data_IF_512038053920
#
_entry.id   IF_512038053920
#
_cell.length_a   1.000
_cell.length_b   1.000
_cell.length_c   1.000
_cell.angle_alpha   90.00
_cell.angle_beta   90.00
_cell.angle_gamma   90.00
#
_symmetry.space_group_name_H-M   'P 1'
#
loop_
_entity.id
_entity.type
_entity.pdbx_description
1 polymer ?
#
# COMPACT_ATOMS: atom_id res chain seq x y z
N UNK A 1 7.66 9.64 -22.13
CA UNK A 1 7.81 8.49 -22.18
C UNK A 1 7.70 7.28 -22.99
N UNK A 2 6.45 6.98 -23.14
CA UNK A 2 5.51 6.15 -23.71
C UNK A 2 5.43 5.69 -25.21
N UNK A 3 5.01 6.79 -25.22
CA UNK A 3 4.82 7.54 -26.87
C UNK A 3 6.38 7.82 -27.29
N UNK A 4 7.25 7.94 -26.81
CA UNK A 4 8.53 7.96 -27.45
C UNK A 4 9.04 6.86 -27.74
N UNK A 5 8.73 5.43 -26.83
CA UNK A 5 9.27 3.76 -26.93
C UNK A 5 8.45 3.73 -28.27
N UNK A 6 7.11 4.26 -28.82
CA UNK A 6 6.22 3.86 -30.38
C UNK A 6 5.33 2.37 -29.44
N UNK A 7 5.36 2.61 -28.19
CA UNK A 7 4.33 1.91 -27.56
C UNK A 7 3.25 2.12 -27.90
N UNK A 8 2.39 1.04 -28.36
CA UNK A 8 0.99 1.69 -28.76
C UNK A 8 -0.03 1.50 -27.54
N UNK A 9 -0.91 2.50 -27.91
CA UNK A 9 -2.39 2.28 -26.76
C UNK A 9 -2.78 0.89 -26.58
N UNK A 10 -2.82 -0.44 -27.54
CA UNK A 10 -3.19 -1.16 -27.48
C UNK A 10 -2.29 -2.13 -26.28
N UNK A 11 -1.11 -2.06 -26.63
CA UNK A 11 -0.20 -3.14 -25.72
C UNK A 11 -0.07 -2.06 -24.35
N UNK A 12 -1.16 -0.94 -24.01
CA UNK A 12 -0.96 -0.66 -22.96
C UNK A 12 -2.30 -0.79 -22.24
N UNK A 13 -3.37 -1.12 -23.05
CA UNK A 13 -4.87 -1.58 -22.49
C UNK A 13 -4.24 -3.10 -22.56
N UNK A 14 -4.08 -3.86 -22.83
CA UNK A 14 -3.69 -5.12 -22.85
C UNK A 14 -2.97 -5.20 -21.39
N UNK A 15 -1.96 -4.56 -20.71
CA UNK A 15 -1.13 -4.69 -19.97
C UNK A 15 -2.63 -3.95 -18.10
N UNK A 16 -3.02 -3.19 -18.76
CA UNK A 16 -4.12 -3.19 -18.05
C UNK A 16 -5.30 -4.08 -17.47
N UNK A 17 -5.96 -4.84 -18.09
CA UNK A 17 -6.56 -5.72 -18.25
C UNK A 17 -5.80 -7.08 -17.83
N UNK A 18 -4.75 -7.44 -17.77
CA UNK A 18 -3.57 -8.34 -17.21
C UNK A 18 -3.72 -7.79 -15.47
N UNK A 19 -3.40 -6.54 -15.30
CA UNK A 19 -2.80 -6.33 -13.87
C UNK A 19 -4.19 -5.84 -13.28
N UNK A 20 -5.84 -5.78 -14.02
CA UNK A 20 -7.35 -5.49 -13.34
C UNK A 20 -7.53 -7.06 -13.06
N UNK A 21 -7.34 -7.99 -13.85
CA UNK A 21 -7.86 -9.62 -13.51
C UNK A 21 -7.10 -10.07 -11.93
N UNK A 22 -5.32 -10.10 -12.03
CA UNK A 22 -4.59 -9.75 -11.39
C UNK A 22 -5.06 -9.10 -9.65
N UNK A 23 -5.60 -7.93 -9.92
CA UNK A 23 -6.04 -7.13 -9.02
C UNK A 23 -7.67 -8.08 -8.12
N UNK A 24 -8.34 -8.36 -9.08
CA UNK A 24 -9.53 -9.39 -8.78
C UNK A 24 -9.15 -10.24 -8.10
N UNK A 25 -8.21 -11.12 -8.50
CA UNK A 25 -7.59 -12.37 -8.05
C UNK A 25 -7.10 -11.98 -6.66
N UNK A 26 -6.74 -11.46 -6.83
CA UNK A 26 -5.60 -10.82 -5.07
C UNK A 26 -6.73 -10.20 -4.37
N UNK A 27 -7.80 -9.68 -4.59
CA UNK A 27 -8.96 -8.59 -4.11
C UNK A 27 -9.59 -9.92 -3.05
N UNK A 28 -10.04 -11.04 -4.01
CA UNK A 28 -10.89 -12.04 -3.33
C UNK A 28 -10.06 -13.14 -2.88
N UNK A 29 -8.48 -13.08 -3.13
CA UNK A 29 -7.87 -14.31 -2.18
C UNK A 29 -7.61 -13.95 -0.80
N UNK A 30 -7.56 -12.08 -0.68
CA UNK A 30 -7.21 -11.77 0.65
C UNK A 30 -7.89 -11.33 1.42
N UNK A 31 -9.11 -10.67 0.74
CA UNK A 31 -10.61 -10.26 1.31
C UNK A 31 -11.45 -10.85 1.26
N UNK A 32 -11.74 -12.10 0.52
CA UNK A 32 -13.12 -13.02 0.25
C UNK A 32 -14.30 -12.09 -0.03
N UNK A 33 -15.00 -12.67 0.73
CA UNK A 33 -16.78 -11.92 0.87
C UNK A 33 -17.04 -10.52 1.06
N UNK A 34 -15.35 -10.14 2.28
CA UNK A 34 -15.75 -9.08 3.26
C UNK A 34 -16.00 -7.91 2.42
N UNK A 35 -16.33 -6.82 2.77
CA UNK A 35 -16.79 -5.65 2.29
C UNK A 35 -15.14 -4.96 2.69
N UNK A 36 -15.02 -4.05 2.23
CA UNK A 36 -13.93 -3.34 2.51
C UNK A 36 -13.87 -2.21 3.83
N UNK A 37 -12.45 -1.92 4.04
CA UNK A 37 -12.86 -1.34 5.05
C UNK A 37 -13.00 0.52 4.96
N UNK A 38 -14.21 0.57 5.95
CA UNK A 38 -14.91 2.17 6.41
C UNK A 38 -13.69 3.11 6.95
N UNK A 39 -13.01 3.84 5.94
CA UNK A 39 -11.56 4.58 6.27
C UNK A 39 -12.66 6.30 6.29
N UNK A 40 -13.75 6.38 6.03
CA UNK A 40 -14.48 7.97 6.20
C UNK A 40 -14.18 8.59 7.78
N UNK A 41 -13.55 9.67 7.48
CA UNK A 41 -13.25 10.22 8.50
C UNK A 41 -12.44 9.98 9.60
N UNK A 42 -11.48 8.72 9.08
CA UNK A 42 -10.32 8.18 9.66
C UNK A 42 -9.10 8.87 9.55
N UNK A 43 -8.26 8.85 9.95
CA UNK A 43 -6.99 8.54 10.16
C UNK A 43 -6.01 7.55 9.38
N UNK A 44 -6.09 7.38 8.03
CA UNK A 44 -4.93 6.06 7.39
C UNK A 44 -4.00 6.31 7.40
N UNK A 45 -3.15 5.02 7.76
CA UNK A 45 -1.77 5.16 7.45
C UNK A 45 -1.64 3.91 5.81
N UNK A 46 -0.87 4.78 5.40
CA UNK A 46 -0.54 3.59 4.34
C UNK A 46 0.35 3.32 4.62
N UNK A 47 1.39 2.01 4.73
CA UNK A 47 2.42 1.23 4.92
C UNK A 47 2.93 0.20 3.44
N UNK A 48 4.28 0.52 3.58
CA UNK A 48 5.00 -0.54 2.31
C UNK A 48 6.31 -0.58 2.82
N UNK A 49 7.52 -1.67 2.27
CA UNK A 49 8.40 -2.00 2.42
C UNK A 49 9.52 -0.89 2.23
N UNK A 50 9.39 -0.24 1.07
CA UNK A 50 9.86 1.26 0.66
C UNK A 50 9.38 1.55 -0.19
N UNK A 51 9.65 2.51 -0.61
CA UNK A 51 9.29 3.76 -2.04
C UNK A 51 10.75 3.84 -3.11
N UNK A 52 10.79 3.10 -3.73
CA UNK A 52 12.10 3.33 -5.05
C UNK A 52 11.20 4.89 -5.91
N UNK A 53 10.33 4.72 -6.62
CA UNK A 53 9.64 5.47 -7.74
C UNK A 53 7.96 6.12 -7.73
N UNK A 54 7.52 5.60 -6.57
CA UNK A 54 6.47 6.17 -6.02
C UNK A 54 5.09 6.01 -6.72
N UNK A 55 5.23 5.15 -7.81
CA UNK A 55 4.13 4.74 -8.44
C UNK A 55 2.54 4.13 -7.93
N UNK A 56 3.35 3.05 -7.18
CA UNK A 56 2.34 2.43 -6.66
C UNK A 56 1.66 2.72 -5.03
N UNK A 57 2.21 3.65 -4.63
CA UNK A 57 1.99 4.16 -3.34
C UNK A 57 1.02 5.64 -3.93
N UNK A 58 1.20 6.29 -4.81
CA UNK A 58 0.05 7.39 -5.08
C UNK A 58 -0.63 6.63 -6.10
N UNK A 59 -0.83 5.83 -6.89
CA UNK A 59 -2.47 5.12 -6.52
C UNK A 59 -2.99 4.69 -5.71
N UNK A 60 -2.36 4.03 -4.40
CA UNK A 60 -3.06 3.87 -3.26
C UNK A 60 -3.52 5.22 -2.62
N UNK A 61 -2.81 6.57 -2.95
CA UNK A 61 -3.47 7.79 -2.31
C UNK A 61 -4.30 8.26 -2.87
N UNK A 62 -4.48 8.27 -4.25
CA UNK A 62 -5.36 8.45 -4.88
C UNK A 62 -6.77 7.93 -4.71
N UNK A 63 -6.96 6.39 -4.61
CA UNK A 63 -7.86 5.29 -4.23
C UNK A 63 -8.30 5.25 -2.89
N UNK A 64 -7.34 5.91 -1.90
CA UNK A 64 -7.79 5.97 -0.56
C UNK A 64 -8.54 7.59 0.12
N UNK A 65 -8.09 8.54 -0.99
CA UNK A 65 -8.56 10.10 -0.66
C UNK A 65 -9.87 9.69 -1.09
N UNK A 66 -10.23 9.24 -2.33
CA UNK A 66 -11.87 9.09 -2.66
C UNK A 66 -12.79 8.39 -1.99
N UNK A 67 -12.28 7.60 -0.50
CA UNK A 67 -13.08 7.53 0.45
C UNK A 67 -13.16 8.37 2.03
N UNK A 68 -12.68 9.84 1.36
CA UNK A 68 -12.75 11.27 2.04
C UNK A 68 -12.23 10.73 3.52
N UNK A 69 -10.93 10.02 3.84
CA UNK A 69 -10.80 9.55 5.21
C UNK A 69 -9.96 11.17 5.97
N UNK A 70 -10.06 11.69 7.11
CA UNK A 70 -9.78 12.94 8.11
C UNK A 70 -8.09 12.92 7.66
N UNK A 71 -7.59 11.76 7.21
CA UNK A 71 -6.04 11.97 7.06
C UNK A 71 -5.56 10.90 6.33
N UNK A 72 -4.37 11.07 5.60
CA UNK A 72 -3.82 9.69 5.07
C UNK A 72 -2.10 10.08 5.44
N UNK A 73 -1.52 9.23 5.76
CA UNK A 73 0.00 9.46 5.89
C UNK A 73 0.47 7.82 4.94
N UNK A 74 1.42 8.12 4.60
CA UNK A 74 2.67 7.22 4.48
C UNK A 74 3.88 7.08 5.25
N UNK A 75 3.82 5.91 6.11
CA UNK A 75 4.56 5.25 6.31
C UNK A 75 5.74 4.48 6.06
N UNK A 76 6.73 4.32 6.30
CA UNK A 76 8.00 3.69 5.39
C UNK A 76 8.86 3.61 5.80
N UNK A 77 9.84 2.25 5.73
CA UNK A 77 11.20 2.23 6.66
C UNK A 77 12.22 2.86 5.45
N UNK A 78 12.33 2.77 4.36
CA UNK A 78 13.09 3.40 3.55
C UNK A 78 13.02 3.66 2.23
N UNK A 79 13.21 5.07 1.53
CA UNK A 79 12.58 5.64 0.23
C UNK A 79 13.82 6.51 -0.38
N UNK A 80 13.87 6.48 -1.43
CA UNK A 80 14.64 7.35 -2.75
C UNK A 80 14.11 8.99 -2.07
N UNK A 81 14.87 10.21 -1.69
CA UNK A 81 14.79 11.52 -1.24
C UNK A 81 14.04 11.95 -2.41
N UNK A 82 14.04 11.82 -3.74
CA UNK A 82 13.45 12.64 -4.73
C UNK A 82 12.09 12.04 -4.39
N UNK A 83 11.68 11.16 -4.24
CA UNK A 83 10.35 10.55 -4.40
C UNK A 83 9.69 10.99 -3.02
N UNK A 84 10.40 10.91 -2.04
CA UNK A 84 9.39 12.05 -0.60
C UNK A 84 9.61 13.35 -0.51
N UNK A 85 10.30 13.85 -1.85
CA UNK A 85 10.13 15.03 -1.75
C UNK A 85 8.76 15.10 -2.92
N UNK A 86 8.53 14.48 -4.21
CA UNK A 86 7.82 14.53 -4.95
C UNK A 86 6.22 14.45 -3.95
N UNK A 87 6.00 13.70 -3.32
CA UNK A 87 5.05 13.18 -2.53
C UNK A 87 4.54 14.94 -1.29
N UNK A 88 5.64 14.89 -1.02
CA UNK A 88 5.83 16.63 -0.48
C UNK A 88 5.25 17.86 -1.16
N UNK A 89 5.91 17.55 -2.24
CA UNK A 89 5.16 18.96 -3.12
C UNK A 89 3.74 18.61 -3.40
N UNK A 90 3.62 17.24 -3.41
CA UNK A 90 1.82 17.07 -3.76
C UNK A 90 0.98 17.59 -2.49
N UNK A 91 1.65 17.60 -1.26
CA UNK A 91 1.02 18.03 0.20
C UNK A 91 0.63 16.76 0.81
N UNK A 92 1.48 15.40 0.37
CA UNK A 92 1.06 14.42 1.10
C UNK A 92 2.24 14.42 2.13
N UNK A 93 1.43 13.55 3.41
CA UNK A 93 2.61 13.15 4.18
C UNK A 93 3.34 12.28 4.73
N UNK A 94 4.52 12.33 4.12
CA UNK A 94 5.71 11.17 4.24
C UNK A 94 6.39 11.22 5.69
N UNK A 95 6.55 9.98 5.93
CA UNK A 95 7.23 9.69 7.50
C UNK A 95 8.12 8.36 6.68
N UNK A 96 9.58 8.42 6.91
CA UNK A 96 10.31 7.46 6.16
C UNK A 96 11.48 7.55 7.44
N UNK A 97 11.93 6.39 7.80
CA UNK A 97 13.33 6.05 8.85
C UNK A 97 14.26 6.51 8.37
N UNK A 98 14.61 5.83 6.79
CA UNK A 98 15.63 6.92 6.51
C UNK A 98 15.66 6.94 5.04
N UNK A 99 16.31 7.88 4.64
CA UNK A 99 16.45 8.14 3.03
C UNK A 99 17.79 8.48 2.55
N UNK A 100 18.18 7.52 1.84
CA UNK A 100 19.33 6.87 1.55
C UNK A 100 19.62 7.74 0.62
N UNK A 101 21.39 8.33 0.20
CA UNK A 101 22.04 8.89 -1.40
C UNK A 101 22.66 8.40 -1.26
N UNK A 102 23.68 7.61 -2.23
CA UNK A 102 22.26 7.49 -3.84
C UNK A 102 21.23 6.17 -2.84
N UNK A 103 20.16 6.59 -3.63
CA UNK A 103 18.97 5.01 -3.66
C UNK A 103 19.03 4.64 -4.90
N UNK A 104 19.47 3.08 -4.72
CA UNK A 104 19.70 1.81 -5.90
C UNK A 104 18.30 1.38 -5.65
N UNK A 105 17.48 0.02 -4.56
CA UNK A 105 16.27 -0.26 -4.40
C UNK A 105 16.36 -0.96 -3.19
N UNK A 106 15.09 -0.85 -2.93
CA UNK A 106 14.60 -1.10 -1.46
C UNK A 106 15.37 -2.35 -0.66
N UNK A 107 15.01 -3.52 -1.43
CA UNK A 107 16.18 -4.29 -0.96
C UNK A 107 17.29 -4.71 -0.45
N UNK A 108 18.17 -3.41 -0.73
CA UNK A 108 19.32 -3.01 -0.71
C UNK A 108 19.64 -2.89 0.87
N UNK A 109 18.69 -2.20 1.45
CA UNK A 109 18.14 -2.10 3.11
C UNK A 109 17.68 -2.97 3.98
N UNK A 110 17.33 -3.97 3.87
CA UNK A 110 16.91 -5.45 4.17
C UNK A 110 18.17 -6.43 4.14
N UNK A 111 18.65 -7.09 4.82
CA UNK A 111 19.73 -8.23 5.23
C UNK A 111 18.42 -8.91 4.50
N UNK A 112 17.39 -9.32 5.37
CA UNK A 112 17.19 -10.57 4.42
C UNK A 112 15.19 -9.91 3.44
N UNK A 113 15.62 -10.14 2.41
CA UNK A 113 14.43 -9.97 1.64
C UNK A 113 13.66 -10.89 0.83
N UNK A 114 13.08 -11.71 1.06
CA UNK A 114 12.09 -13.05 0.24
C UNK A 114 11.13 -12.26 -0.06
N UNK A 115 10.65 -13.08 -1.02
CA UNK A 115 9.58 -12.70 -1.41
C UNK A 115 8.08 -12.90 -0.66
N UNK A 116 7.26 -12.25 -0.69
CA UNK A 116 6.17 -12.70 0.05
C UNK A 116 4.90 -13.05 -0.83
N UNK A 117 4.80 -14.51 -0.07
CA UNK A 117 3.78 -15.26 -1.11
C UNK A 117 2.10 -14.83 -0.53
N UNK A 118 0.77 -14.87 -1.52
CA UNK A 118 0.20 -15.36 -0.94
C UNK A 118 -0.44 -15.87 0.24
N UNK A 119 0.27 -16.91 0.44
CA UNK A 119 -0.34 -18.13 1.69
C UNK A 119 -0.26 -17.31 2.96
N UNK A 120 1.23 -16.40 3.23
CA UNK A 120 1.98 -15.85 4.01
C UNK A 120 0.84 -14.08 4.38
N UNK A 121 0.27 -13.66 3.24
CA UNK A 121 -0.84 -12.71 3.00
C UNK A 121 -1.86 -12.90 4.07
N UNK A 122 -2.41 -13.91 3.36
CA UNK A 122 -3.67 -14.69 3.96
C UNK A 122 -3.83 -15.05 5.31
N UNK A 123 -2.34 -15.21 5.58
CA UNK A 123 -2.38 -16.06 6.84
C UNK A 123 -2.06 -15.00 7.96
N UNK A 124 -1.48 -14.03 7.54
CA UNK A 124 -1.32 -12.56 8.15
C UNK A 124 -2.74 -11.97 8.76
N UNK A 125 -3.33 -11.67 7.71
CA UNK A 125 -4.71 -10.80 7.43
C UNK A 125 -5.95 -12.03 7.98
N UNK A 126 -5.56 -13.02 8.34
CA UNK A 126 -6.47 -14.07 9.01
C UNK A 126 -6.35 -13.73 10.92
N UNK A 127 -4.92 -13.93 11.14
CA UNK A 127 -4.19 -13.60 12.51
C UNK A 127 -4.66 -11.96 12.92
N UNK A 128 -4.58 -11.31 12.31
CA UNK A 128 -4.99 -9.86 12.76
C UNK A 128 -6.40 -9.30 12.87
N UNK A 129 -7.02 -10.12 12.17
CA UNK A 129 -8.57 -10.07 12.46
C UNK A 129 -8.96 -10.56 13.57
N UNK A 130 -8.59 -11.99 14.05
CA UNK A 130 -8.79 -12.78 15.43
C UNK A 130 -8.03 -11.92 16.28
N UNK A 131 -6.98 -10.91 16.45
CA UNK A 131 -6.43 -10.14 17.27
C UNK A 131 -7.50 -8.78 17.69
N UNK A 132 -8.16 -8.56 16.90
CA UNK A 132 -8.89 -7.05 16.53
C UNK A 132 -10.38 -7.78 16.90
N UNK A 133 -10.97 -8.90 16.79
CA UNK A 133 -11.96 -9.72 17.80
C UNK A 133 -12.12 -9.69 18.95
N UNK A 134 -10.72 -10.30 19.13
CA UNK A 134 -10.11 -10.00 20.83
C UNK A 134 -10.49 -9.10 21.44
N UNK A 135 -9.95 -7.38 21.18
CA UNK A 135 -9.56 -6.79 21.46
C UNK A 135 -10.71 -6.55 21.69
N UNK A 136 -11.66 -6.72 20.81
CA UNK A 136 -13.36 -5.60 20.49
C UNK A 136 -14.29 -6.45 21.87
N UNK A 137 -13.89 -7.29 21.89
CA UNK A 137 -14.57 -8.37 23.20
C UNK A 137 -14.31 -8.07 24.57
N UNK A 138 -12.54 -7.80 24.47
CA UNK A 138 -12.12 -7.40 25.85
C UNK A 138 -12.78 -5.92 26.21
N UNK A 139 -12.88 -5.36 25.36
CA UNK A 139 -13.28 -3.60 25.89
C UNK A 139 -14.63 -3.53 26.30
N UNK A 140 -15.79 -4.78 25.76
CA UNK A 140 -16.89 -4.87 26.00
C UNK A 140 -17.04 -5.32 27.09
N UNK A 141 -15.94 -5.87 27.72
CA UNK A 141 -16.29 -6.86 29.15
C UNK A 141 -15.85 -6.00 30.17
N UNK A 142 -14.91 -4.88 29.77
CA UNK A 142 -14.24 -3.89 30.98
C UNK A 142 -15.10 -2.68 31.08
N UNK A 143 -16.54 -2.57 30.24
CA UNK A 143 -17.29 -1.05 29.99
C UNK A 143 -18.37 -1.42 31.22
N UNK A 144 -18.66 -2.36 32.05
CA UNK A 144 -19.95 -2.79 32.38
C UNK A 144 -19.18 -2.92 33.91
#
# INVERSE_FOLDING_TARGET
MVQFLGISDEVIDQAAEHEQRELERRERLYRGDRPACDVHGRTVILVDDGIATGATMHAALVAVKQQQPARVIIAIPTAAPSTCEEFAAEGDEVVAVIRPEPFYAVGLWYEDFPQTSDEEVRDLLERARQEQQSASSRISLEGV
#
